data_IF_452505488216
#
_entry.id   IF_452505488216
#
_cell.length_a   1.000
_cell.length_b   1.000
_cell.length_c   1.000
_cell.angle_alpha   90.00
_cell.angle_beta   90.00
_cell.angle_gamma   90.00
#
_symmetry.space_group_name_H-M   'P 1'
#
loop_
_entity.id
_entity.type
_entity.pdbx_description
1 polymer ?
#
# COMPACT_ATOMS: atom_id res chain seq x y z
N UNK A 1 -9.57 3.92 22.05
CA UNK A 1 -10.65 4.20 21.57
C UNK A 1 -11.30 2.57 20.99
N UNK A 2 -12.90 2.51 20.64
CA UNK A 2 -13.62 1.80 20.35
C UNK A 2 -13.97 0.95 19.03
N UNK A 3 -13.53 2.25 18.45
CA UNK A 3 -13.47 1.97 16.60
C UNK A 3 -12.42 0.87 15.92
N UNK A 4 -13.07 -0.09 15.08
CA UNK A 4 -12.61 -1.12 14.87
C UNK A 4 -11.51 -0.18 13.27
N UNK A 5 -10.54 -0.87 13.48
CA UNK A 5 -9.58 -0.07 12.25
C UNK A 5 -9.89 -0.11 10.96
N UNK A 6 -10.57 -1.24 10.27
CA UNK A 6 -11.71 -1.04 9.19
C UNK A 6 -12.63 0.07 8.62
N UNK A 7 -13.44 0.63 10.28
CA UNK A 7 -14.21 1.98 10.48
C UNK A 7 -12.83 3.05 10.08
N UNK A 8 -11.93 2.91 11.09
CA UNK A 8 -10.68 4.31 11.07
C UNK A 8 -10.76 4.14 9.71
N UNK A 9 -10.01 3.14 8.65
CA UNK A 9 -9.54 3.25 7.11
C UNK A 9 -10.11 3.74 6.62
N UNK A 10 -11.66 3.27 6.91
CA UNK A 10 -12.57 3.85 5.63
C UNK A 10 -12.68 5.25 5.56
N UNK A 11 -12.56 5.94 7.00
CA UNK A 11 -13.26 7.33 7.30
C UNK A 11 -11.87 8.15 6.74
N UNK A 12 -11.01 7.48 7.05
CA UNK A 12 -9.60 8.39 6.24
C UNK A 12 -9.55 8.93 4.47
N UNK A 13 -9.77 7.32 4.26
CA UNK A 13 -9.78 7.29 2.85
C UNK A 13 -10.97 8.42 2.54
N UNK A 14 -12.31 8.42 2.91
CA UNK A 14 -13.05 9.19 2.41
C UNK A 14 -13.04 10.92 2.88
N UNK A 15 -12.05 10.99 3.97
CA UNK A 15 -11.63 12.50 3.90
C UNK A 15 -10.36 12.99 3.18
N UNK A 16 -9.58 11.53 2.78
CA UNK A 16 -8.63 11.96 2.02
C UNK A 16 -8.92 12.50 0.55
N UNK A 17 -10.41 11.54 0.08
CA UNK A 17 -11.31 11.64 -1.42
C UNK A 17 -11.80 12.92 -1.30
N UNK A 18 -12.29 13.31 -0.19
CA UNK A 18 -13.32 14.73 -0.37
C UNK A 18 -11.86 16.28 -0.25
N UNK A 19 -10.83 16.22 0.12
CA UNK A 19 -10.22 17.14 0.28
C UNK A 19 -9.39 17.23 -1.14
N UNK A 20 -8.97 16.51 -2.03
CA UNK A 20 -8.30 16.50 -3.22
C UNK A 20 -6.72 16.80 -2.83
N UNK A 21 -6.39 16.11 -1.70
CA UNK A 21 -5.42 16.35 -1.33
C UNK A 21 -5.11 15.65 0.07
N UNK A 22 -4.10 14.99 0.23
CA UNK A 22 -3.46 13.89 1.84
C UNK A 22 -2.36 15.27 2.00
N UNK A 23 -2.73 15.58 3.05
CA UNK A 23 -2.22 16.59 4.26
C UNK A 23 -2.04 15.39 5.80
N UNK A 24 -0.68 16.15 6.41
CA UNK A 24 -0.29 15.93 7.25
C UNK A 24 -1.17 15.30 8.65
N UNK A 25 -2.44 16.13 8.38
CA UNK A 25 -3.58 15.57 9.63
C UNK A 25 -3.93 14.60 9.36
N UNK A 26 -4.04 13.70 7.71
CA UNK A 26 -4.58 12.16 7.47
C UNK A 26 -3.00 11.30 7.84
N UNK A 27 -2.04 11.73 7.85
CA UNK A 27 -0.96 11.07 8.70
C UNK A 27 -1.25 10.80 9.59
N UNK A 28 -1.02 11.77 10.78
CA UNK A 28 -1.56 12.06 12.06
C UNK A 28 -2.44 10.68 12.14
N UNK A 29 -3.97 11.12 11.86
CA UNK A 29 -4.80 10.42 11.97
C UNK A 29 -4.75 8.66 11.85
N UNK A 30 -3.97 8.11 10.70
CA UNK A 30 -3.31 7.10 10.65
C UNK A 30 -2.57 6.37 11.88
N UNK A 31 -1.58 7.50 12.12
CA UNK A 31 -0.19 7.10 13.16
C UNK A 31 -1.10 6.59 14.65
N UNK A 32 -2.09 7.25 14.72
CA UNK A 32 -2.43 7.21 16.17
C UNK A 32 -4.17 6.12 16.13
N UNK A 33 -3.95 5.34 14.78
CA UNK A 33 -4.96 4.48 14.18
C UNK A 33 -4.25 3.26 14.86
N UNK A 34 -2.79 3.54 14.16
CA UNK A 34 -1.62 2.75 14.32
C UNK A 34 -1.25 2.44 16.02
N UNK A 35 -1.19 3.46 17.12
CA UNK A 35 -0.72 2.73 18.02
C UNK A 35 -1.83 2.22 19.24
N UNK A 36 -3.15 2.12 18.63
CA UNK A 36 -4.19 1.38 19.02
C UNK A 36 -4.36 0.00 18.42
N UNK A 37 -3.78 0.00 17.34
CA UNK A 37 -3.85 -0.96 16.21
C UNK A 37 -2.91 -1.56 15.46
N UNK A 38 -2.01 -1.94 16.59
CA UNK A 38 -0.43 -1.93 16.13
C UNK A 38 -0.55 -3.26 14.72
N UNK A 39 -0.91 -3.91 14.36
CA UNK A 39 -1.36 -5.52 13.93
C UNK A 39 -2.52 -4.98 12.67
N UNK A 40 -2.69 -4.15 12.56
CA UNK A 40 -4.11 -4.10 11.40
C UNK A 40 -3.29 -3.67 10.28
N UNK A 41 -3.66 -4.68 9.24
CA UNK A 41 -2.49 -4.71 7.81
C UNK A 41 -3.07 -3.68 7.16
N UNK A 42 -4.59 -3.37 7.31
CA UNK A 42 -5.29 -2.55 6.25
C UNK A 42 -4.59 -1.27 6.55
N UNK A 43 -4.49 -0.84 7.65
CA UNK A 43 -4.53 0.63 8.66
C UNK A 43 -2.20 0.79 8.03
N UNK A 44 -1.44 -0.25 8.25
CA UNK A 44 -0.39 -0.10 7.78
C UNK A 44 -0.41 0.25 6.00
N UNK A 45 -1.24 -0.38 5.30
CA UNK A 45 -1.15 -0.59 3.73
C UNK A 45 -1.46 0.73 3.48
N UNK A 46 -2.88 1.34 4.28
CA UNK A 46 -3.68 2.66 4.01
C UNK A 46 -2.33 3.84 4.31
N UNK A 47 -1.36 3.37 5.53
CA UNK A 47 -0.36 4.38 5.87
C UNK A 47 1.02 4.42 4.42
N UNK A 48 1.09 3.47 3.75
CA UNK A 48 1.98 3.17 2.95
C UNK A 48 1.39 4.40 1.58
N UNK A 49 -0.06 4.02 1.25
CA UNK A 49 -0.72 4.75 0.37
C UNK A 49 -0.47 6.62 0.59
N UNK A 50 -0.85 6.68 1.60
CA UNK A 50 -1.17 7.78 1.89
C UNK A 50 0.17 8.44 2.13
N UNK A 51 1.55 8.13 2.43
CA UNK A 51 3.01 8.60 2.12
C UNK A 51 3.26 8.54 0.69
N UNK A 52 2.63 7.65 -0.37
CA UNK A 52 2.77 8.05 -1.59
C UNK A 52 2.57 8.91 -2.63
N UNK A 53 1.08 9.41 -2.12
CA UNK A 53 0.50 10.83 -2.44
C UNK A 53 0.30 11.82 -1.94
N UNK A 54 0.98 12.24 -0.27
CA UNK A 54 1.17 12.95 0.14
C UNK A 54 2.31 14.02 0.13
N UNK A 55 1.92 15.21 -0.17
CA UNK A 55 2.55 16.49 -0.65
C UNK A 55 3.22 16.91 0.89
N UNK A 56 3.74 16.33 1.84
CA UNK A 56 4.32 16.65 2.88
C UNK A 56 5.82 16.53 2.90
N UNK A 57 6.57 17.98 2.14
CA UNK A 57 7.63 17.77 1.90
C UNK A 57 8.69 17.62 3.01
N UNK A 58 8.93 16.64 2.99
CA UNK A 58 10.28 16.10 4.58
C UNK A 58 10.15 15.21 5.31
N UNK A 59 8.57 15.23 5.46
CA UNK A 59 7.97 14.46 7.29
C UNK A 59 8.23 12.96 6.80
N UNK A 60 8.02 11.89 5.52
CA UNK A 60 8.32 10.92 5.09
C UNK A 60 8.69 10.57 3.78
N UNK A 61 9.59 9.57 3.30
CA UNK A 61 10.23 9.13 2.40
C UNK A 61 9.22 8.06 1.48
N UNK A 62 9.70 7.61 0.59
CA UNK A 62 8.86 6.46 0.08
C UNK A 62 9.58 5.03 0.65
N UNK A 63 10.68 4.97 1.08
CA UNK A 63 11.37 4.41 2.09
C UNK A 63 10.13 4.01 3.22
N UNK A 64 9.96 5.00 3.74
CA UNK A 64 9.12 5.10 4.55
C UNK A 64 7.76 4.16 4.05
N UNK A 65 6.99 4.48 3.10
CA UNK A 65 6.10 3.75 2.45
C UNK A 65 6.31 2.13 2.19
N UNK A 66 7.71 1.69 1.53
CA UNK A 66 7.68 0.74 1.54
C UNK A 66 7.92 -0.04 2.84
N UNK A 67 8.43 0.64 3.84
CA UNK A 67 8.43 -0.15 5.31
C UNK A 67 6.91 -0.44 5.74
N UNK A 68 5.99 0.18 5.10
CA UNK A 68 4.84 0.02 5.77
C UNK A 68 4.13 -0.72 5.23
N UNK A 69 3.97 -1.24 3.62
CA UNK A 69 3.84 -2.56 2.94
C UNK A 69 4.25 -4.07 3.91
N UNK A 70 5.68 -3.64 4.16
CA UNK A 70 6.49 -4.30 4.65
C UNK A 70 6.32 -5.17 6.07
N UNK A 71 5.86 -4.18 6.28
CA UNK A 71 4.90 -4.47 8.34
C UNK A 71 3.66 -4.92 8.05
N UNK A 72 3.03 -4.42 6.83
CA UNK A 72 1.52 -5.42 6.65
C UNK A 72 2.25 -6.80 6.61
N UNK A 73 2.88 -6.99 5.56
CA UNK A 73 3.47 -8.42 5.44
C UNK A 73 3.90 -9.05 6.11
N UNK A 74 4.47 -8.18 7.52
CA UNK A 74 5.07 -9.06 8.57
C UNK A 74 4.20 -9.52 9.33
N UNK A 75 3.16 -8.78 9.39
CA UNK A 75 1.63 -9.22 10.49
C UNK A 75 1.36 -10.33 9.86
N UNK A 76 0.95 -10.31 8.62
CA UNK A 76 -0.14 -11.65 8.00
C UNK A 76 0.68 -12.11 6.62
N UNK A 77 1.70 -13.04 6.44
CA UNK A 77 2.29 -13.28 5.55
C UNK A 77 1.32 -14.17 4.62
N UNK A 78 -0.31 -14.51 4.81
CA UNK A 78 -0.85 -15.32 4.10
C UNK A 78 -1.78 -14.09 4.09
N UNK A 79 -2.19 -12.62 4.21
CA UNK A 79 -3.21 -11.55 3.54
C UNK A 79 -2.17 -11.34 2.05
N UNK A 80 -2.92 -11.73 1.22
CA UNK A 80 -2.73 -11.10 -0.11
C UNK A 80 -2.73 -9.00 -0.14
N UNK A 81 -3.42 -8.81 0.68
CA UNK A 81 -3.84 -7.06 0.76
C UNK A 81 -2.18 -6.59 0.43
N UNK A 82 -1.52 -6.69 1.75
CA UNK A 82 0.05 -6.71 1.61
C UNK A 82 0.83 -6.76 0.36
N UNK A 83 0.62 -7.92 0.11
CA UNK A 83 2.01 -8.17 -1.93
C UNK A 83 1.63 -7.59 -2.96
N UNK A 84 -0.36 -7.23 -2.56
CA UNK A 84 -0.57 -6.34 -3.42
C UNK A 84 -0.22 -4.92 -3.77
N UNK A 85 0.03 -4.07 -2.43
CA UNK A 85 0.70 -2.55 -2.30
C UNK A 85 1.75 -3.15 -3.11
N UNK A 86 2.75 -3.99 -2.31
CA UNK A 86 4.23 -3.78 -2.53
C UNK A 86 4.42 -4.03 -3.84
N UNK A 87 3.32 -4.52 -4.92
CA UNK A 87 3.22 -4.80 -5.89
C UNK A 87 3.29 -3.66 -6.82
N UNK A 88 2.30 -3.14 -6.40
CA UNK A 88 1.49 -1.72 -6.74
C UNK A 88 3.01 -0.15 -6.35
N UNK A 89 3.34 -0.47 -5.47
CA UNK A 89 4.45 0.84 -5.14
C UNK A 89 5.93 -0.05 -5.82
N UNK A 90 6.36 -0.70 -6.39
CA UNK A 90 7.21 -1.17 -7.20
C UNK A 90 7.15 -1.13 -8.32
N UNK A 91 6.04 -1.07 -9.36
CA UNK A 91 5.40 -0.92 -10.28
C UNK A 91 5.39 0.65 -10.66
N UNK A 92 4.72 1.31 -9.89
CA UNK A 92 4.04 2.97 -10.11
C UNK A 92 5.30 3.81 -9.49
N UNK A 93 5.85 3.70 -8.33
CA UNK A 93 6.65 4.33 -7.50
C UNK A 93 7.92 4.00 -7.88
N UNK A 94 8.45 2.98 -8.02
CA UNK A 94 9.90 2.92 -8.10
C UNK A 94 9.96 2.36 -9.94
N UNK A 95 9.12 2.32 -10.16
CA UNK A 95 9.70 2.32 -11.78
C UNK A 95 9.96 0.36 -11.99
N UNK A 96 9.73 -0.29 -11.69
CA UNK A 96 10.56 -1.43 -11.09
C UNK A 96 9.86 -3.10 -11.36
N UNK A 97 9.36 -2.71 -12.54
CA UNK A 97 8.62 -4.17 -13.22
C UNK A 97 9.18 -5.60 -12.55
N UNK A 98 10.50 -5.34 -12.70
CA UNK A 98 10.86 -7.02 -11.88
C UNK A 98 11.30 -6.96 -10.57
N UNK A 99 10.78 -6.17 -9.63
CA UNK A 99 10.99 -6.08 -8.03
C UNK A 99 9.14 -6.36 -8.09
N UNK A 100 7.94 -5.70 -9.06
CA UNK A 100 6.94 -5.67 -8.71
C UNK A 100 6.43 -7.41 -9.16
N UNK A 101 6.83 -7.82 -10.00
CA UNK A 101 6.86 -9.30 -10.76
C UNK A 101 6.11 -10.30 -9.35
N UNK A 102 7.30 -10.71 -8.84
CA UNK A 102 6.90 -11.38 -7.49
C UNK A 102 6.06 -10.74 -6.89
N UNK A 103 5.71 -9.81 -6.55
CA UNK A 103 5.08 -9.33 -5.40
C UNK A 103 3.54 -9.54 -5.86
N UNK A 104 2.95 -9.37 -6.77
CA UNK A 104 1.77 -9.35 -7.53
C UNK A 104 1.80 -11.07 -7.59
N UNK A 105 2.46 -11.39 -7.86
CA UNK A 105 2.33 -13.50 -8.56
C UNK A 105 2.24 -13.65 -6.73
N UNK A 106 2.70 -13.33 -5.58
CA UNK A 106 2.37 -14.01 -4.32
C UNK A 106 0.97 -13.76 -3.45
N UNK A 107 0.86 -12.02 -4.08
CA UNK A 107 -0.68 -11.58 -3.84
C UNK A 107 -1.99 -13.02 -4.55
N UNK A 108 -1.61 -13.24 -6.02
CA UNK A 108 -2.55 -14.02 -6.65
C UNK A 108 -2.14 -15.26 -6.26
N UNK A 109 -1.48 -15.74 -5.68
CA UNK A 109 -1.24 -17.42 -4.77
C UNK A 109 -2.04 -16.90 -3.81
N UNK A 110 -2.00 -16.01 -3.15
CA UNK A 110 -2.65 -16.10 -1.69
C UNK A 110 -4.15 -15.61 -1.53
N UNK A 111 -4.80 -15.42 -3.08
CA UNK A 111 -5.94 -14.80 -3.51
C UNK A 111 -6.28 -13.79 -3.67
N UNK A 112 -5.49 -13.22 -4.18
CA UNK A 112 -5.40 -11.59 -4.47
C UNK A 112 -7.08 -11.89 -5.40
N UNK A 113 -7.59 -10.93 -5.57
CA UNK A 113 -8.59 -10.32 -6.71
C UNK A 113 -8.10 -9.96 -8.03
N UNK A 114 -9.15 -9.18 -8.73
CA UNK A 114 -8.58 -8.72 -10.12
C UNK A 114 -7.60 -7.86 -10.18
N UNK A 115 -7.48 -7.28 -9.47
CA UNK A 115 -6.40 -5.76 -9.16
C UNK A 115 -4.98 -6.14 -9.40
N UNK A 116 -4.47 -7.26 -8.40
CA UNK A 116 -3.36 -8.08 -8.68
C UNK A 116 -2.89 -8.92 -10.24
N UNK A 117 -4.07 -9.32 -10.90
CA UNK A 117 -4.16 -9.83 -11.98
C UNK A 117 -3.79 -8.60 -12.96
N UNK A 118 -4.53 -7.41 -13.02
CA UNK A 118 -4.46 -6.82 -13.87
C UNK A 118 -2.90 -6.02 -14.01
N UNK A 119 -2.23 -6.09 -12.47
CA UNK A 119 -1.31 -5.70 -12.42
C UNK A 119 -0.04 -6.43 -12.85
N UNK A 120 -0.16 -7.50 -12.76
CA UNK A 120 0.78 -8.68 -13.06
C UNK A 120 0.73 -8.56 -14.78
N UNK A 121 -0.40 -8.13 -14.95
CA UNK A 121 -0.33 -8.30 -16.71
C UNK A 121 0.16 -7.41 -17.30
N UNK A 122 0.05 -6.45 -17.01
CA UNK A 122 1.02 -4.95 -17.46
C UNK A 122 2.24 -5.09 -16.73
N UNK A 123 3.17 -5.55 -16.12
CA UNK A 123 4.55 -5.61 -15.42
C UNK A 123 5.09 -6.76 -16.51
N UNK A 124 4.51 -7.67 -16.91
CA UNK A 124 5.02 -9.02 -17.59
C UNK A 124 5.04 -8.31 -18.94
N UNK A 125 3.79 -7.86 -19.07
CA UNK A 125 4.21 -7.09 -20.97
C UNK A 125 5.42 -5.60 -20.93
N UNK A 126 5.26 -5.20 -20.08
CA UNK A 126 6.51 -4.40 -19.82
C UNK A 126 8.21 -5.00 -20.18
N UNK A 127 8.10 -5.99 -19.08
CA UNK A 127 9.39 -6.86 -18.79
C UNK A 127 9.94 -7.86 -20.34
N UNK A 128 8.60 -8.30 -21.10
CA UNK A 128 9.01 -8.42 -21.91
C UNK A 128 9.28 -7.33 -23.49
N UNK A 129 8.74 -6.44 -23.23
CA UNK A 129 9.33 -5.04 -24.30
C UNK A 129 10.80 -5.13 -23.64
N UNK A 130 11.04 -4.96 -22.75
CA UNK A 130 12.91 -4.87 -21.81
C UNK A 130 13.40 -5.68 -22.56
N UNK A 131 13.33 -6.81 -22.38
CA UNK A 131 14.31 -8.05 -22.79
C UNK A 131 13.98 -8.10 -24.46
N UNK A 132 13.74 -7.67 -25.48
CA UNK A 132 13.08 -7.89 -26.66
C UNK A 132 14.28 -7.09 -27.58
#
# INVERSE_FOLDING_TARGET
MKEKPEEIAAQIGQTVSKNDCVCAEDLELVERALEVHPDSIELWCLRGDLIQVSNDEGRYSLEDAEASYTRAAEIDPEDPEAFESLGFYYDAICADPGKAEPFFRRAIDLGADESAHEGLAEVMAELKSQGA
#
